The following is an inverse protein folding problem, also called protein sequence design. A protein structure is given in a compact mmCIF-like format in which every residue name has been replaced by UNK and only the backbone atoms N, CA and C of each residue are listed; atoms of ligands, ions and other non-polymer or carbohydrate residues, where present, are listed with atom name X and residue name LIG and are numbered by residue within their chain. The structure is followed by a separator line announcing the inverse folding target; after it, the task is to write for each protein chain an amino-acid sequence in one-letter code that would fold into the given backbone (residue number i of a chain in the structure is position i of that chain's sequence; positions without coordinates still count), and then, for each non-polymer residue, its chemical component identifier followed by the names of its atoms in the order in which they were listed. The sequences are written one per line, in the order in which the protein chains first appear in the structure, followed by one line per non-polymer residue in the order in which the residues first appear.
data_IF_560985015228
#
_entry.id   IF_560985015228
#
_cell.length_a   1.000
_cell.length_b   1.000
_cell.length_c   1.000
_cell.angle_alpha   90.00
_cell.angle_beta   90.00
_cell.angle_gamma   90.00
#
_symmetry.space_group_name_H-M   'P 1'
#
loop_
_entity.id
_entity.type
_entity.pdbx_description
1 polymer ?
#
# COMPACT_ATOMS: atom_id res chain seq x y z
N UNK A 1 -5.08 24.29 10.95
CA UNK A 1 -5.88 23.95 9.82
C UNK A 1 -6.46 22.77 9.77
N UNK A 2 -5.63 21.33 10.24
CA UNK A 2 -6.58 20.01 9.66
C UNK A 2 -8.01 20.18 10.52
N UNK A 3 -8.06 20.66 11.28
CA UNK A 3 -9.37 20.23 12.52
C UNK A 3 -10.55 21.07 11.67
N UNK A 4 -10.15 22.74 10.80
CA UNK A 4 -11.09 22.91 10.05
C UNK A 4 -11.48 22.32 8.21
N UNK A 5 -10.77 21.71 8.08
CA UNK A 5 -10.59 20.89 6.79
C UNK A 5 -11.74 19.80 7.25
N UNK A 6 -11.18 18.59 8.39
CA UNK A 6 -12.26 17.79 9.03
C UNK A 6 -13.52 17.77 9.07
N UNK A 7 -13.35 19.38 9.11
CA UNK A 7 -15.31 19.77 9.64
C UNK A 7 -16.41 20.11 8.34
N UNK A 8 -14.98 20.60 6.67
CA UNK A 8 -15.77 20.37 6.25
C UNK A 8 -15.99 19.43 5.29
N UNK A 9 -14.81 18.13 5.11
CA UNK A 9 -15.01 16.92 4.82
C UNK A 9 -15.91 16.20 5.23
N UNK A 10 -16.42 16.47 6.90
CA UNK A 10 -17.33 15.66 7.69
C UNK A 10 -18.91 16.75 6.76
N UNK A 11 -19.11 17.92 6.48
CA UNK A 11 -20.09 18.27 5.95
C UNK A 11 -20.51 17.99 4.47
N UNK A 12 -19.35 17.63 3.41
CA UNK A 12 -19.30 17.48 2.17
C UNK A 12 -19.37 15.85 2.42
N UNK A 13 -19.07 15.32 3.15
CA UNK A 13 -19.64 13.76 3.46
C UNK A 13 -21.22 13.47 3.94
N UNK A 14 -21.71 14.13 4.62
CA UNK A 14 -23.15 13.70 4.82
C UNK A 14 -24.14 14.70 4.13
N UNK A 15 -23.32 15.51 2.91
CA UNK A 15 -24.47 15.76 1.99
C UNK A 15 -24.31 14.96 0.53
N UNK A 16 -23.39 14.25 0.56
CA UNK A 16 -22.65 13.39 -0.27
C UNK A 16 -24.09 11.51 0.02
N UNK A 17 -23.66 11.63 1.45
CA UNK A 17 -24.51 10.81 1.89
C UNK A 17 -26.25 10.60 1.37
N UNK A 18 -26.59 12.37 1.46
CA UNK A 18 -27.62 12.66 0.90
C UNK A 18 -28.15 12.15 -0.58
N UNK A 19 -27.29 11.79 -1.49
CA UNK A 19 -27.18 11.72 -2.95
C UNK A 19 -27.12 10.28 -3.28
N UNK A 20 -26.90 9.78 -2.44
CA UNK A 20 -27.27 8.00 -2.13
C UNK A 20 -28.08 7.49 -1.37
N UNK A 21 -28.92 8.38 -1.12
CA UNK A 21 -30.38 8.38 -0.50
C UNK A 21 -31.26 7.63 -1.35
N UNK A 22 -31.09 7.44 -2.48
CA UNK A 22 -32.39 6.26 -3.29
C UNK A 22 -31.70 5.26 -3.81
N UNK A 23 -30.29 4.97 -3.06
CA UNK A 23 -29.42 3.81 -3.70
C UNK A 23 -30.20 2.69 -3.29
N UNK A 24 -30.57 1.18 -3.98
CA UNK A 24 -31.49 0.25 -3.97
C UNK A 24 -30.71 -0.19 -2.33
N UNK A 25 -31.27 -0.80 -1.66
CA UNK A 25 -31.11 -1.72 -0.30
C UNK A 25 -30.69 -2.92 -0.75
N UNK A 26 -29.11 -3.44 -0.50
CA UNK A 26 -28.64 -4.66 -0.71
C UNK A 26 -27.81 -5.20 0.43
N UNK A 27 -28.80 -4.67 1.82
CA UNK A 27 -28.02 -5.23 3.32
C UNK A 27 -28.34 -6.92 3.64
N UNK A 28 -29.31 -6.90 2.78
CA UNK A 28 -30.19 -8.49 2.14
C UNK A 28 -28.82 -9.18 1.81
N UNK A 29 -28.00 -9.15 1.38
CA UNK A 29 -27.50 -9.97 0.91
C UNK A 29 -25.95 -9.61 1.46
N UNK A 30 -25.03 -10.54 2.06
CA UNK A 30 -23.44 -10.34 2.89
C UNK A 30 -22.33 -10.45 1.59
N UNK A 31 -22.24 -9.59 0.95
CA UNK A 31 -21.43 -9.62 0.52
C UNK A 31 -19.53 -10.05 0.66
N UNK A 32 -19.11 -11.35 0.64
CA UNK A 32 -17.82 -11.90 0.93
C UNK A 32 -16.37 -11.52 0.72
N UNK A 33 -15.60 -10.77 1.11
CA UNK A 33 -14.45 -9.87 0.71
C UNK A 33 -13.06 -10.86 1.51
N UNK A 34 -12.02 -11.45 0.30
CA UNK A 34 -10.95 -11.48 0.59
C UNK A 34 -9.94 -10.70 0.93
N UNK A 35 -9.19 -10.36 1.53
CA UNK A 35 -7.99 -8.78 1.58
C UNK A 35 -7.01 -9.31 2.18
N UNK A 36 -5.74 -8.32 1.65
CA UNK A 36 -4.56 -8.56 2.59
C UNK A 36 -4.21 -7.45 3.43
N UNK A 37 -5.59 -6.59 2.89
CA UNK A 37 -5.54 -4.94 3.45
C UNK A 37 -6.37 -5.20 4.56
N UNK A 38 -6.23 -6.33 5.58
CA UNK A 38 -7.44 -6.51 6.60
C UNK A 38 -7.02 -6.01 8.03
N UNK A 39 -6.26 -4.87 8.51
CA UNK A 39 -6.20 -4.86 9.63
C UNK A 39 -7.13 -4.68 10.32
N UNK A 40 -7.16 -4.62 11.60
CA UNK A 40 -8.58 -4.52 12.64
C UNK A 40 -9.23 -3.32 12.18
N UNK A 41 -8.59 -2.22 12.64
CA UNK A 41 -8.34 -1.20 11.94
C UNK A 41 -9.44 -0.15 10.88
N UNK A 42 -8.79 -1.02 9.56
CA UNK A 42 -9.24 -0.91 8.53
C UNK A 42 -10.61 -1.65 8.00
N UNK A 43 -10.67 -3.49 8.72
CA UNK A 43 -11.98 -4.06 8.76
C UNK A 43 -12.81 -2.89 9.29
N UNK A 44 -12.68 -2.66 10.47
CA UNK A 44 -13.97 -2.06 10.87
C UNK A 44 -14.13 -0.88 10.39
N UNK A 45 -13.58 0.20 10.06
CA UNK A 45 -14.26 1.23 8.75
C UNK A 45 -14.42 1.07 7.99
N UNK A 46 -14.22 0.02 6.84
CA UNK A 46 -14.94 -0.39 5.93
C UNK A 46 -16.27 -1.27 6.15
N UNK A 47 -16.27 -1.94 7.04
CA UNK A 47 -17.69 -2.68 7.79
C UNK A 47 -18.83 -1.74 8.17
N UNK A 48 -18.36 -0.74 8.47
CA UNK A 48 -18.88 0.57 9.09
C UNK A 48 -19.85 1.70 8.55
N UNK A 49 -18.35 1.94 7.19
CA UNK A 49 -18.93 2.45 6.04
C UNK A 49 -19.75 1.87 5.16
N UNK A 50 -19.80 0.68 5.03
CA UNK A 50 -20.02 -0.20 3.91
C UNK A 50 -22.05 -0.60 4.50
N UNK A 51 -22.20 -0.37 5.74
CA UNK A 51 -23.42 -0.73 6.22
C UNK A 51 -23.57 0.88 6.44
N UNK A 52 -23.09 1.91 6.35
CA UNK A 52 -23.83 3.43 6.34
C UNK A 52 -24.18 3.82 4.60
N UNK A 53 -23.36 2.98 3.85
CA UNK A 53 -24.02 3.08 2.07
C UNK A 53 -25.00 2.06 1.61
N UNK A 54 -25.64 1.17 3.13
CA UNK A 54 -26.52 0.15 2.42
C UNK A 54 -26.14 -1.50 2.18
N UNK A 55 -24.99 -1.46 2.63
CA UNK A 55 -24.10 -2.59 2.13
C UNK A 55 -24.37 -3.19 3.47
N UNK A 56 -23.93 -5.22 3.62
CA UNK A 56 -23.69 -5.80 4.48
C UNK A 56 -22.32 -6.56 3.42
N UNK A 57 -21.33 -6.49 4.57
CA UNK A 57 -20.32 -6.75 4.35
C UNK A 57 -19.30 -7.73 5.29
N UNK A 58 -18.54 -8.70 4.56
CA UNK A 58 -17.66 -9.93 5.75
C UNK A 58 -16.36 -9.68 4.99
N UNK A 59 -15.49 -9.50 5.55
CA UNK A 59 -13.85 -9.46 5.41
C UNK A 59 -13.40 -11.11 6.46
N UNK A 60 -12.95 -11.20 5.45
CA UNK A 60 -12.49 -13.03 6.27
C UNK A 60 -11.00 -12.41 7.07
N UNK A 61 -11.16 -12.50 7.66
CA UNK A 61 -10.02 -12.62 8.69
C UNK A 61 -9.13 -13.94 9.08
N UNK A 62 -8.22 -13.72 7.64
CA UNK A 62 -7.09 -14.35 7.68
C UNK A 62 -5.57 -13.85 8.40
N UNK A 63 -5.88 -13.29 9.51
CA UNK A 63 -5.14 -12.88 10.54
C UNK A 63 -4.39 -13.86 10.91
N UNK A 64 -4.33 -14.92 11.02
CA UNK A 64 -3.58 -16.69 11.00
C UNK A 64 -2.02 -16.55 10.06
N UNK A 65 -2.55 -15.76 8.34
CA UNK A 65 -1.44 -16.32 7.27
C UNK A 65 -1.38 -14.68 7.00
N UNK A 66 -0.76 -14.02 7.25
CA UNK A 66 -0.33 -12.72 6.76
C UNK A 66 0.35 -12.88 5.21
N UNK A 67 -0.10 -12.10 4.75
CA UNK A 67 0.55 -11.51 2.75
C UNK A 67 -0.75 -12.17 1.92
N UNK A 68 -0.27 -11.64 0.97
CA UNK A 68 -0.79 -10.72 -0.28
C UNK A 68 -1.01 -12.74 -1.00
N UNK A 69 -0.23 -13.65 -0.91
CA UNK A 69 -0.88 -15.26 -1.24
C UNK A 69 -1.64 -15.71 -0.03
N UNK A 70 -1.41 -14.97 1.32
CA UNK A 70 -2.70 -15.96 2.08
C UNK A 70 -4.69 -15.72 1.48
N UNK A 71 -4.98 -14.68 0.90
CA UNK A 71 -5.96 -13.91 0.82
C UNK A 71 -6.34 -14.70 -0.47
N UNK A 72 -5.32 -14.60 -1.47
CA UNK A 72 -5.59 -15.32 -2.56
C UNK A 72 -5.68 -17.24 -2.63
N UNK A 73 -4.87 -17.47 -1.72
CA UNK A 73 -5.00 -19.14 -1.03
C UNK A 73 -6.62 -19.13 -0.94
N UNK A 74 -6.68 -18.71 0.37
CA UNK A 74 -7.95 -18.89 1.02
C UNK A 74 -9.46 -18.30 -0.32
N UNK A 75 -9.44 -17.52 -0.96
CA UNK A 75 -10.61 -17.54 -1.85
C UNK A 75 -10.48 -18.44 -2.82
N UNK A 76 -9.67 -19.08 -3.12
CA UNK A 76 -8.98 -20.25 -4.25
C UNK A 76 -9.61 -21.47 -4.05
N UNK A 77 -9.65 -21.71 -2.24
CA UNK A 77 -9.92 -22.90 -1.84
C UNK A 77 -11.27 -22.93 -1.26
N UNK A 78 -12.10 -21.79 -0.83
CA UNK A 78 -13.38 -21.62 -0.24
C UNK A 78 -14.21 -21.03 -1.49
N UNK A 79 -13.94 -20.60 -2.64
CA UNK A 79 -14.97 -20.59 -3.62
C UNK A 79 -16.01 -19.88 -3.72
N UNK A 80 -15.82 -18.82 -2.72
CA UNK A 80 -16.97 -18.23 -1.98
C UNK A 80 -17.08 -16.83 -1.59
N UNK A 81 -15.91 -16.40 -2.38
CA UNK A 81 -15.60 -14.89 -2.61
C UNK A 81 -16.45 -13.96 -3.46
N UNK A 82 -16.85 -12.88 -3.05
CA UNK A 82 -17.36 -12.13 -4.09
C UNK A 82 -16.65 -10.70 -4.28
N UNK A 83 -15.39 -10.48 -3.88
CA UNK A 83 -14.39 -9.83 -4.06
C UNK A 83 -13.38 -10.09 -3.23
N UNK A 84 -11.89 -9.62 -4.03
CA UNK A 84 -10.50 -9.51 -3.84
C UNK A 84 -10.39 -8.30 -3.75
N UNK A 85 -9.54 -7.88 -3.39
CA UNK A 85 -9.44 -6.81 -2.61
C UNK A 85 -7.46 -6.45 -1.72
N UNK A 86 -6.90 -5.58 -2.00
CA UNK A 86 -5.55 -5.70 -1.46
C UNK A 86 -4.31 -5.93 -1.82
N UNK A 87 -4.52 -6.74 -3.07
CA UNK A 87 -3.19 -7.28 -4.20
C UNK A 87 -2.68 -6.49 -4.49
N UNK A 88 -1.37 -6.67 -4.74
CA UNK A 88 -0.55 -5.61 -5.62
C UNK A 88 -0.27 -6.21 -7.16
N UNK A 89 0.54 -5.75 -8.01
CA UNK A 89 -0.03 -5.89 -9.41
C UNK A 89 0.86 -6.79 -9.97
N UNK A 90 1.78 -7.99 -9.51
CA UNK A 90 2.50 -9.47 -9.24
C UNK A 90 1.17 -10.45 -9.12
N UNK A 91 0.30 -9.96 -7.95
CA UNK A 91 -1.17 -10.74 -7.80
C UNK A 91 -1.87 -11.19 -8.77
N UNK A 92 -2.22 -9.99 -8.62
CA UNK A 92 -3.25 -9.80 -9.71
C UNK A 92 -3.08 -10.64 -11.11
N UNK A 93 -1.59 -9.75 -11.43
CA UNK A 93 -1.13 -10.57 -12.78
C UNK A 93 -1.38 -12.12 -12.77
N UNK A 94 -1.23 -12.62 -11.72
CA UNK A 94 -1.27 -14.33 -11.66
C UNK A 94 -2.82 -14.82 -11.25
N UNK A 95 -3.47 -14.19 -10.51
CA UNK A 95 -5.15 -14.40 -10.85
C UNK A 95 -5.27 -13.94 -11.86
N UNK A 96 -5.32 -13.30 -12.74
CA UNK A 96 -5.80 -13.27 -14.04
C UNK A 96 -5.24 -13.81 -15.64
N UNK A 97 -3.94 -14.47 -15.40
CA UNK A 97 -3.69 -15.69 -16.23
C UNK A 97 -3.61 -16.86 -15.59
N UNK A 98 -4.57 -16.93 -14.34
CA UNK A 98 -5.18 -18.29 -14.75
C UNK A 98 -4.37 -18.88 -13.31
N UNK A 99 -3.25 -18.42 -12.63
CA UNK A 99 -2.18 -18.98 -11.76
C UNK A 99 -3.10 -19.78 -10.65
N UNK A 100 -4.60 -19.40 -10.43
CA UNK A 100 -5.55 -19.53 -9.52
C UNK A 100 -6.26 -20.44 -10.01
N UNK A 101 -6.21 -22.46 -10.16
CA UNK A 101 -7.07 -22.80 -10.63
C UNK A 101 -8.92 -22.64 -10.41
N UNK A 102 -9.38 -21.91 -9.09
CA UNK A 102 -10.95 -21.96 -8.84
C UNK A 102 -10.89 -20.74 -9.43
N UNK A 103 -10.27 -19.88 -9.43
CA UNK A 103 -10.29 -17.99 -9.29
C UNK A 103 -10.56 -17.70 -10.68
N UNK A 104 -11.61 -16.98 -10.98
CA UNK A 104 -11.75 -16.19 -12.14
C UNK A 104 -12.34 -14.56 -12.07
N UNK A 105 -11.85 -13.83 -12.47
CA UNK A 105 -12.19 -12.49 -12.46
C UNK A 105 -13.78 -12.15 -12.90
N UNK A 106 -14.58 -11.49 -12.90
CA UNK A 106 -15.89 -11.11 -13.02
C UNK A 106 -15.02 -9.67 -14.27
N UNK A 107 -15.92 -9.91 -15.35
CA UNK A 107 -15.89 -8.20 -16.24
C UNK A 107 -16.47 -7.27 -16.14
N UNK A 108 -15.57 -6.19 -15.25
CA UNK A 108 -16.56 -5.08 -14.57
C UNK A 108 -15.50 -3.78 -15.25
N UNK A 109 -16.93 -2.59 -15.35
CA UNK A 109 -16.30 -1.33 -15.62
C UNK A 109 -16.78 -0.64 -15.23
N UNK A 110 -16.48 0.20 -14.02
CA UNK A 110 -16.87 1.24 -13.59
C UNK A 110 -16.76 2.25 -13.97
N UNK A 111 -18.14 3.25 -13.88
CA UNK A 111 -17.80 5.10 -14.08
C UNK A 111 -16.48 5.72 -13.88
N UNK A 112 -15.96 5.16 -12.71
CA UNK A 112 -14.68 5.82 -12.39
C UNK A 112 -13.73 5.21 -12.92
N UNK A 113 -13.69 4.37 -14.15
CA UNK A 113 -12.34 3.42 -14.07
C UNK A 113 -11.50 4.35 -14.55
N UNK A 114 -11.66 5.30 -16.27
CA UNK A 114 -10.60 6.09 -16.15
C UNK A 114 -9.69 7.05 -15.17
N UNK A 115 -10.64 7.88 -14.13
CA UNK A 115 -9.60 8.01 -13.06
C UNK A 115 -8.71 7.69 -11.93
N UNK A 116 -8.59 6.74 -12.71
CA UNK A 116 -7.49 5.39 -12.06
C UNK A 116 -5.80 5.72 -12.76
N UNK A 117 -6.30 6.34 -13.75
CA UNK A 117 -5.38 6.27 -14.69
C UNK A 117 -4.50 4.93 -15.77
N UNK A 118 -3.42 4.73 -15.32
CA UNK A 118 -2.34 3.66 -15.18
C UNK A 118 -3.06 2.55 -14.29
N UNK A 119 -3.55 2.89 -13.16
CA UNK A 119 -3.48 1.65 -11.89
C UNK A 119 -5.02 0.81 -12.22
N UNK A 120 -4.68 -0.10 -14.00
CA UNK A 120 -5.66 -0.79 -13.73
C UNK A 120 -5.05 -2.42 -14.68
N UNK A 121 -6.64 -2.97 -14.41
CA UNK A 121 -6.43 -4.55 -15.53
C UNK A 121 -7.76 -3.70 -16.28
N UNK A 122 -7.73 -3.38 -17.41
CA UNK A 122 -8.97 -2.96 -18.34
C UNK A 122 -10.22 -4.10 -17.95
N UNK A 123 -11.17 -3.68 -17.80
CA UNK A 123 -11.85 -4.99 -17.41
C UNK A 123 -12.39 -5.99 -16.27
N UNK A 124 -11.44 -5.93 -15.76
CA UNK A 124 -10.99 -6.61 -14.44
C UNK A 124 -10.31 -6.14 -13.20
N UNK A 125 -9.80 -5.21 -12.74
CA UNK A 125 -9.49 -5.19 -11.59
C UNK A 125 -8.69 -3.20 -11.62
N UNK A 126 -9.15 -2.61 -10.61
CA UNK A 126 -8.88 -1.37 -10.47
C UNK A 126 -8.28 -1.07 -9.36
N UNK A 127 -7.23 -0.12 -9.31
CA UNK A 127 -6.17 0.23 -8.23
C UNK A 127 -7.12 1.42 -7.59
N UNK A 128 -6.63 1.32 -5.80
CA UNK A 128 -7.64 1.96 -5.19
C UNK A 128 -6.74 2.99 -4.26
N UNK A 129 -5.43 2.11 -3.65
CA UNK A 129 -4.75 2.82 -3.12
C UNK A 129 -2.96 2.79 -3.85
N UNK A 130 -2.37 3.52 -3.49
CA UNK A 130 -0.73 3.55 -3.30
C UNK A 130 -0.04 3.39 -2.30
N UNK A 131 0.95 2.83 -2.06
CA UNK A 131 2.10 3.07 -0.85
C UNK A 131 3.20 2.79 -1.70
N UNK A 132 4.05 3.93 -1.18
CA UNK A 132 5.17 4.17 -1.62
C UNK A 132 6.57 3.45 -0.44
N UNK A 133 7.18 2.92 -1.41
CA UNK A 133 8.64 2.66 -0.32
C UNK A 133 9.36 3.69 -0.03
N UNK A 134 9.77 4.56 1.23
CA UNK A 134 10.21 5.64 1.15
C UNK A 134 11.79 5.14 1.78
N UNK A 135 13.24 5.57 1.57
CA UNK A 135 14.10 5.75 2.54
C UNK A 135 14.10 7.63 3.00
N UNK A 136 14.47 6.76 4.05
CA UNK A 136 14.68 8.56 4.80
C UNK A 136 15.88 8.67 5.83
N UNK A 137 16.12 9.90 6.49
CA UNK A 137 17.55 10.22 6.96
C UNK A 137 17.29 11.20 8.18
N UNK A 138 17.79 11.01 9.30
CA UNK A 138 17.60 11.84 10.15
C UNK A 138 19.05 12.98 10.09
N UNK A 139 18.76 14.32 9.61
CA UNK A 139 18.81 15.80 9.37
C UNK A 139 19.97 16.20 10.54
N UNK A 140 19.60 15.57 12.11
CA UNK A 140 20.56 16.31 12.77
C UNK A 140 21.54 15.38 12.95
N UNK A 141 21.60 14.40 12.58
CA UNK A 141 22.96 13.53 13.09
C UNK A 141 23.51 13.01 11.92
N UNK A 142 23.64 13.24 10.34
CA UNK A 142 24.43 13.29 9.06
C UNK A 142 25.29 14.24 9.11
N UNK A 143 24.96 15.59 9.70
CA UNK A 143 25.68 16.68 9.95
C UNK A 143 26.08 17.42 8.04
N UNK A 144 24.93 17.24 7.83
CA UNK A 144 24.42 17.61 6.11
C UNK A 144 24.30 19.25 6.01
N UNK A 145 24.44 19.80 7.20
CA UNK A 145 24.24 20.97 6.93
C UNK A 145 23.33 21.76 6.41
N UNK A 146 22.03 20.90 5.89
CA UNK A 146 20.67 21.40 5.44
C UNK A 146 21.23 20.99 4.14
N UNK A 147 21.83 19.93 3.72
CA UNK A 147 22.28 19.41 1.92
C UNK A 147 21.65 18.11 2.33
N UNK A 148 20.62 18.29 1.24
CA UNK A 148 19.66 16.99 1.31
C UNK A 148 20.73 15.55 0.35
N UNK A 149 20.26 14.18 1.13
CA UNK A 149 20.84 12.92 1.55
C UNK A 149 20.30 12.65 -0.42
N UNK A 150 21.23 12.58 -1.03
CA UNK A 150 21.57 11.92 -2.31
C UNK A 150 22.17 10.61 -2.76
N UNK A 151 21.25 9.93 -3.07
CA UNK A 151 21.86 8.61 -3.81
C UNK A 151 21.56 8.32 -5.20
N UNK A 152 22.03 7.89 -6.30
CA UNK A 152 22.00 7.61 -7.41
C UNK A 152 20.91 6.12 -7.46
N UNK A 153 21.51 5.18 -6.32
CA UNK A 153 20.58 4.12 -6.50
C UNK A 153 20.25 3.45 -4.92
N UNK A 154 19.07 2.73 -4.81
CA UNK A 154 18.82 2.47 -3.90
C UNK A 154 20.05 1.51 -2.85
N UNK A 155 20.89 0.96 -3.56
CA UNK A 155 22.02 -0.05 -3.28
C UNK A 155 22.78 0.80 -2.32
N UNK A 156 23.08 1.97 -3.21
CA UNK A 156 24.41 3.14 -2.33
C UNK A 156 24.44 3.35 -1.05
N UNK A 157 23.33 2.61 -0.11
CA UNK A 157 23.62 3.19 1.36
C UNK A 157 24.39 1.91 1.68
N UNK A 158 24.13 1.35 1.05
CA UNK A 158 25.45 -0.30 1.66
C UNK A 158 27.21 0.69 1.20
N UNK A 159 27.17 1.11 0.72
CA UNK A 159 29.01 1.86 0.71
C UNK A 159 28.73 3.47 1.48
N UNK A 160 27.46 3.48 1.84
CA UNK A 160 27.52 5.11 1.98
C UNK A 160 28.18 5.66 3.10
N UNK A 161 28.64 4.49 4.04
CA UNK A 161 29.18 4.60 5.31
C UNK A 161 28.01 4.96 6.63
N UNK A 162 26.77 4.99 6.12
CA UNK A 162 25.82 5.05 7.05
C UNK A 162 25.43 3.88 8.01
N UNK A 163 24.53 3.80 8.46
CA UNK A 163 23.87 3.30 9.79
C UNK A 163 22.54 2.73 8.89
N UNK A 164 21.33 1.39 8.65
CA UNK A 164 20.57 1.66 8.34
C UNK A 164 19.95 0.66 8.81
N UNK A 165 18.46 0.68 8.54
CA UNK A 165 17.34 -0.40 9.64
C UNK A 165 17.23 -1.33 8.25
N UNK A 166 17.15 -2.42 8.70
CA UNK A 166 17.03 -3.38 8.05
C UNK A 166 15.76 -4.34 8.45
N UNK A 167 14.28 -4.72 8.06
CA UNK A 167 13.05 -5.67 8.76
C UNK A 167 13.77 -7.13 8.90
N UNK A 168 13.63 -7.39 10.27
CA UNK A 168 13.75 -8.58 10.79
C UNK A 168 13.15 -10.11 9.61
N UNK A 169 12.33 -9.90 8.83
CA UNK A 169 11.61 -11.11 8.03
C UNK A 169 11.56 -11.33 6.48
N UNK A 170 12.51 -11.65 6.34
CA UNK A 170 12.90 -12.10 4.75
C UNK A 170 11.93 -12.69 3.82
N UNK A 171 10.93 -13.10 4.10
CA UNK A 171 9.23 -12.78 3.60
C UNK A 171 8.92 -12.07 3.77
N UNK A 172 8.69 -10.89 3.77
CA UNK A 172 7.04 -9.41 3.84
C UNK A 172 7.07 -8.80 2.35
N UNK A 173 5.94 -8.42 2.18
CA UNK A 173 5.83 -8.11 0.78
C UNK A 173 6.44 -6.48 0.77
N UNK A 174 7.15 -5.61 2.03
CA UNK A 174 8.21 -4.34 2.12
C UNK A 174 9.13 -4.93 1.58
N UNK A 175 9.94 -6.09 2.26
CA UNK A 175 11.27 -6.31 2.59
C UNK A 175 11.13 -6.93 0.98
N UNK A 176 10.44 -7.69 0.34
CA UNK A 176 10.55 -7.83 -1.05
C UNK A 176 10.60 -6.76 -1.89
N UNK A 177 9.99 -5.47 -1.98
CA UNK A 177 10.28 -4.17 -2.49
C UNK A 177 11.29 -3.74 -2.10
N UNK A 178 11.63 -3.59 -0.77
CA UNK A 178 13.13 -3.44 -0.78
C UNK A 178 14.44 -4.12 -1.53
N UNK A 179 13.99 -4.98 -1.38
CA UNK A 179 15.00 -5.62 -1.98
C UNK A 179 14.86 -6.03 -3.69
N UNK A 180 14.13 -5.56 -3.92
CA UNK A 180 13.71 -5.46 -5.34
C UNK A 180 14.59 -4.08 -6.03
N UNK A 181 14.29 -3.26 -4.84
CA UNK A 181 14.80 -1.60 -4.94
C UNK A 181 16.41 -1.72 -5.37
N UNK A 182 17.00 -2.20 -4.13
CA UNK A 182 18.09 -2.38 -4.19
C UNK A 182 18.57 -3.65 -5.20
N UNK A 183 18.11 -4.22 -5.85
CA UNK A 183 18.64 -4.88 -7.21
C UNK A 183 18.32 -4.39 -8.59
N UNK A 184 17.47 -3.50 -8.44
CA UNK A 184 17.26 -2.72 -9.43
C UNK A 184 18.55 -2.44 -10.72
N UNK A 185 19.78 -1.73 -10.02
CA UNK A 185 20.62 -1.21 -10.53
C UNK A 185 21.49 -2.28 -11.20
N UNK A 186 21.66 -3.40 -11.27
CA UNK A 186 21.90 -4.67 -11.11
C UNK A 186 21.21 -5.37 -11.89
N UNK A 187 20.08 -5.52 -12.77
CA UNK A 187 19.19 -6.29 -13.77
C UNK A 187 19.80 -6.51 -15.27
N UNK A 188 20.15 -7.82 -15.46
CA UNK A 188 20.90 -8.26 -16.58
C UNK A 188 20.36 -9.76 -16.96
N UNK A 189 19.30 -9.49 -18.08
CA UNK A 189 18.45 -10.67 -18.75
C UNK A 189 19.18 -11.38 -18.79
N UNK A 190 20.52 -11.02 -18.77
CA UNK A 190 21.57 -12.56 -19.58
C UNK A 190 22.17 -13.22 -18.44
N UNK A 191 22.24 -12.58 -17.30
CA UNK A 191 22.31 -13.37 -16.25
C UNK A 191 22.05 -14.65 -15.98
N UNK A 192 22.86 -15.92 -15.67
CA UNK A 192 22.47 -17.27 -15.22
C UNK A 192 22.00 -16.91 -13.72
N UNK A 193 22.18 -16.54 -12.90
CA UNK A 193 21.56 -16.12 -11.60
C UNK A 193 20.03 -15.35 -11.39
N UNK A 194 19.12 -15.75 -12.63
CA UNK A 194 17.87 -15.15 -12.45
C UNK A 194 17.73 -13.86 -12.65
N UNK A 195 18.34 -13.06 -14.29
CA UNK A 195 18.62 -11.82 -14.24
C UNK A 195 19.04 -10.79 -13.44
N UNK A 196 19.96 -11.27 -12.53
CA UNK A 196 20.79 -10.19 -11.47
C UNK A 196 21.94 -10.79 -11.46
N UNK A 197 22.63 -9.64 -11.52
CA UNK A 197 24.40 -9.75 -11.82
C UNK A 197 24.82 -10.36 -10.58
N UNK A 198 26.28 -11.10 -10.05
CA UNK A 198 26.68 -11.40 -9.34
C UNK A 198 26.67 -10.24 -8.09
N UNK A 199 27.14 -9.28 -8.48
CA UNK A 199 27.47 -8.02 -7.44
C UNK A 199 26.21 -7.25 -7.20
N UNK A 200 24.71 -7.76 -7.95
CA UNK A 200 23.43 -7.33 -7.56
C UNK A 200 23.21 -8.24 -6.16
N UNK A 201 23.81 -9.83 -6.09
CA UNK A 201 23.58 -10.24 -5.29
C UNK A 201 24.37 -10.34 -4.23
N UNK A 202 25.50 -10.11 -4.10
CA UNK A 202 26.40 -9.45 -3.47
C UNK A 202 26.15 -8.21 -2.25
N UNK A 203 25.80 -7.21 -3.42
CA UNK A 203 25.31 -6.21 -2.83
C UNK A 203 23.65 -6.74 -1.76
N UNK A 204 22.58 -7.09 -2.21
CA UNK A 204 21.66 -7.28 -1.18
C UNK A 204 22.23 -8.33 0.12
N UNK A 205 23.54 -8.82 -0.11
CA UNK A 205 23.75 -9.85 0.78
C UNK A 205 24.02 -8.95 2.02
N UNK A 206 25.25 -8.03 1.17
CA UNK A 206 25.76 -6.60 2.30
C UNK A 206 24.67 -5.78 2.96
N UNK A 207 23.61 -5.79 2.25
CA UNK A 207 22.78 -4.61 2.49
C UNK A 207 21.72 -5.49 3.85
N UNK A 208 21.45 -6.96 3.99
CA UNK A 208 20.96 -7.93 4.81
C UNK A 208 21.92 -7.87 5.90
N UNK A 209 23.16 -8.37 5.65
CA UNK A 209 24.24 -8.24 6.66
C UNK A 209 24.84 -7.79 7.56
N UNK A 210 24.69 -6.18 7.23
CA UNK A 210 25.29 -5.13 7.64
C UNK A 210 24.05 -4.21 8.29
N UNK A 211 22.74 -4.32 7.80
CA UNK A 211 21.48 -3.23 7.99
C UNK A 211 21.45 -3.74 9.56
N UNK A 212 21.42 -2.97 10.86
CA UNK A 212 20.74 -3.33 12.09
C UNK A 212 19.60 -3.78 11.66
N UNK A 213 19.04 -4.78 12.57
CA UNK A 213 18.00 -5.24 12.77
C UNK A 213 17.34 -5.52 13.94
N UNK A 214 15.60 -5.46 14.76
CA UNK A 214 15.51 -5.07 15.70
C UNK A 214 14.76 -6.34 16.08
N UNK A 215 14.25 -6.53 17.60
CA UNK A 215 13.06 -7.55 18.17
C UNK A 215 11.86 -6.81 17.87
N UNK A 216 10.87 -6.90 18.40
CA UNK A 216 9.54 -6.68 18.57
C UNK A 216 9.47 -5.02 18.55
N UNK A 217 10.70 -4.13 18.96
CA UNK A 217 10.76 -2.82 19.04
C UNK A 217 11.13 -2.07 18.15
N UNK A 218 11.35 -2.77 17.07
CA UNK A 218 11.77 -1.91 15.82
C UNK A 218 10.41 -2.74 14.55
N UNK A 219 9.24 -2.75 15.06
CA UNK A 219 8.51 -2.97 14.30
C UNK A 219 8.25 -2.39 12.66
N UNK A 220 8.60 -1.30 12.80
CA UNK A 220 9.05 -0.52 11.88
C UNK A 220 9.47 -0.16 11.23
N UNK A 221 10.85 0.10 11.40
CA UNK A 221 11.49 0.77 10.99
C UNK A 221 11.95 2.48 11.31
N UNK A 222 10.91 2.85 11.68
CA UNK A 222 10.81 4.62 11.98
C UNK A 222 11.29 4.88 13.39
N UNK A 223 11.17 3.83 14.35
CA UNK A 223 11.56 3.49 15.67
C UNK A 223 12.97 3.63 16.02
N UNK A 224 13.83 2.64 15.13
CA UNK A 224 15.40 2.95 15.55
C UNK A 224 15.79 4.32 14.69
N UNK A 225 15.09 5.09 13.51
CA UNK A 225 15.31 5.86 13.09
C UNK A 225 15.42 7.04 13.85
N UNK A 226 14.36 7.07 14.84
CA UNK A 226 13.69 8.06 15.47
C UNK A 226 14.68 8.27 16.89
N UNK A 227 15.05 6.76 17.22
CA UNK A 227 15.94 7.14 18.43
C UNK A 227 17.31 7.27 18.09
N UNK A 228 17.52 7.28 16.92
CA UNK A 228 19.13 7.45 16.63
C UNK A 228 20.19 6.28 16.50
N UNK A 229 19.36 5.39 16.85
CA UNK A 229 20.01 4.19 16.31
C UNK A 229 20.74 3.78 15.34
N UNK A 230 20.13 4.24 14.08
CA UNK A 230 20.35 4.03 12.56
C UNK A 230 20.04 5.27 12.16
N UNK A 231 20.78 5.88 10.84
CA UNK A 231 20.66 7.21 10.15
C UNK A 231 19.89 7.14 9.41
N UNK A 232 19.50 5.86 8.45
CA UNK A 232 18.93 5.54 7.44
C UNK A 232 17.61 4.55 7.23
N UNK A 233 16.62 4.87 6.78
CA UNK A 233 15.94 3.70 7.54
C UNK A 233 14.45 3.27 6.15
N UNK A 234 13.97 2.57 5.81
CA UNK A 234 13.18 2.36 4.85
C UNK A 234 12.22 1.83 5.11
N UNK A 235 10.91 2.02 4.71
CA UNK A 235 9.48 1.73 5.04
C UNK A 235 8.71 2.20 4.23
N UNK A 236 7.02 1.99 4.25
CA UNK A 236 5.94 2.18 3.90
C UNK A 236 5.70 3.90 3.71
N UNK A 237 5.31 4.29 3.16
CA UNK A 237 4.47 5.76 3.64
C UNK A 237 3.40 5.91 4.60
N UNK A 238 2.40 5.15 4.60
CA UNK A 238 1.15 4.92 5.02
C UNK A 238 1.83 4.49 6.43
N UNK A 239 2.73 3.79 6.86
CA UNK A 239 3.56 3.20 8.01
C UNK A 239 4.11 4.94 9.34
N UNK A 240 4.63 5.76 7.89
CA UNK A 240 4.86 7.13 8.76
C UNK A 240 4.40 7.64 9.44
N UNK A 241 3.33 8.14 8.44
CA UNK A 241 1.85 8.79 9.33
C UNK A 241 1.42 8.31 10.27
N UNK A 242 0.94 7.23 10.31
CA UNK A 242 0.19 6.47 11.51
C UNK A 242 0.82 6.58 12.67
N UNK A 243 2.48 6.41 12.94
CA UNK A 243 3.32 6.51 13.93
C UNK A 243 3.61 7.93 14.41
N UNK A 244 3.81 8.80 13.42
CA UNK A 244 3.90 9.98 13.62
C UNK A 244 2.71 11.22 14.44
N UNK A 245 1.43 10.19 14.11
CA UNK A 245 0.24 10.59 14.84
C UNK A 245 -0.25 10.05 16.01
N UNK A 246 0.45 8.83 16.45
CA UNK A 246 0.31 7.66 17.45
C UNK A 246 1.19 8.13 18.19
N UNK A 247 2.81 9.01 18.44
CA UNK A 247 3.74 9.80 19.27
C UNK A 247 3.45 10.67 19.49
N UNK A 248 2.12 11.42 18.60
CA UNK A 248 1.94 12.42 18.57
C UNK A 248 0.52 12.01 20.08
N UNK A 249 -0.11 11.47 19.88
CA UNK A 249 -1.37 11.60 20.63
C UNK A 249 -0.99 10.82 22.06
N UNK A 250 -0.20 9.98 22.31
CA UNK A 250 0.17 9.28 23.56
C UNK A 250 1.55 10.10 24.56
N UNK A 251 0.46 10.16 26.08
CA UNK A 251 1.45 11.28 26.43
C UNK A 251 2.98 10.89 27.34
N UNK A 252 2.78 9.70 27.15
CA UNK A 252 3.93 8.75 27.22
C UNK A 252 4.48 7.62 26.63
N UNK A 253 4.59 8.08 25.39
CA UNK A 253 5.16 7.71 24.32
C UNK A 253 6.54 7.14 24.36
N UNK A 254 7.44 6.24 24.35
CA UNK A 254 8.70 6.83 24.58
C UNK A 254 9.56 7.41 23.34
N UNK A 255 8.45 7.88 22.34
CA UNK A 255 9.04 8.47 21.26
C UNK A 255 8.52 9.98 21.03
N UNK A 256 7.58 10.54 22.05
CA UNK A 256 7.08 12.16 22.76
C UNK A 256 8.17 12.37 22.44
N UNK A 257 8.03 13.96 21.44
CA UNK A 257 8.89 15.07 21.53
C UNK A 257 10.23 14.65 21.03
N UNK A 258 10.47 13.55 20.28
CA UNK A 258 11.36 13.47 19.80
C UNK A 258 10.97 12.97 17.85
N UNK A 259 9.84 12.63 17.65
CA UNK A 259 9.43 12.90 16.09
C UNK A 259 9.14 14.14 15.95
N UNK A 260 9.64 14.94 15.58
CA UNK A 260 9.92 16.23 14.72
C UNK A 260 10.31 16.36 13.35
N UNK A 261 9.27 16.49 12.63
CA UNK A 261 9.44 16.25 10.81
C UNK A 261 10.43 17.18 10.55
N UNK A 262 10.86 17.87 11.02
CA UNK A 262 11.94 19.06 10.57
C UNK A 262 13.27 17.61 11.31
N UNK A 263 13.31 16.65 12.00
CA UNK A 263 14.09 16.05 12.21
C UNK A 263 15.14 14.92 11.22
N UNK A 264 13.64 14.68 10.50
CA UNK A 264 13.95 13.83 9.07
C UNK A 264 13.64 14.30 7.84
N UNK A 265 14.51 13.40 6.98
CA UNK A 265 13.85 13.88 5.45
C UNK A 265 13.56 13.20 4.20
N UNK A 266 13.34 12.81 3.58
CA UNK A 266 13.44 11.86 2.43
C UNK A 266 14.92 11.83 1.55
N UNK A 267 15.51 10.76 1.48
CA UNK A 267 16.36 10.53 0.47
C UNK A 267 16.11 10.84 -0.64
N UNK A 268 16.85 11.64 -1.53
CA UNK A 268 16.69 11.96 -3.15
C UNK A 268 17.36 10.98 -3.45
N UNK A 269 16.62 10.06 -4.48
CA UNK A 269 17.58 8.77 -4.88
C UNK A 269 17.20 9.12 -6.20
N UNK A 270 18.40 8.84 -7.24
CA UNK A 270 17.41 9.48 -8.84
C UNK A 270 16.82 7.92 -9.26
N UNK A 271 17.15 7.03 -9.01
CA UNK A 271 16.04 5.74 -9.29
C UNK A 271 14.70 6.05 -9.24
N UNK A 272 14.72 6.88 -8.05
CA UNK A 272 13.09 6.84 -7.39
C UNK A 272 13.01 6.03 -6.96
N UNK A 273 11.43 5.61 -6.59
CA UNK A 273 10.77 5.06 -5.30
C UNK A 273 9.96 3.89 -5.84
N UNK A 274 9.80 2.76 -4.88
CA UNK A 274 9.38 1.50 -5.39
C UNK A 274 7.53 1.70 -5.18
N UNK A 275 6.78 1.98 -5.79
CA UNK A 275 5.20 1.73 -5.14
C UNK A 275 4.52 0.38 -5.38
N UNK A 276 3.41 0.20 -4.74
CA UNK A 276 2.51 -0.89 -4.62
C UNK A 276 1.35 0.19 -4.81
N UNK A 277 0.54 -0.70 -5.68
CA UNK A 277 -0.93 0.07 -6.08
C UNK A 277 -1.42 -0.95 -5.42
N UNK A 278 -2.14 -1.35 -4.35
CA UNK A 278 -3.65 -2.10 -3.92
C UNK A 278 -4.90 -2.12 -4.81
N UNK A 279 -5.30 -2.99 -5.33
CA UNK A 279 -6.12 -3.28 -6.66
C UNK A 279 -7.43 -3.66 -5.78
N UNK A 280 -8.87 -3.64 -6.54
CA UNK A 280 -10.07 -4.32 -5.78
C UNK A 280 -10.75 -5.22 -7.48
N UNK A 281 -10.66 -6.38 -7.45
CA UNK A 281 -11.80 -6.20 -8.18
C UNK A 281 -12.55 -7.88 -7.98
N UNK A 282 -13.88 -8.07 -8.65
CA UNK A 282 -14.63 -8.76 -8.85
C UNK A 282 -15.04 -10.52 -9.17
N UNK A 283 -14.75 -11.36 -8.12
CA UNK A 283 -14.50 -12.60 -8.20
C UNK A 283 -15.67 -12.96 -9.14
N UNK A 284 -15.72 -14.11 -9.94
CA UNK A 284 -16.65 -15.35 -10.07
C UNK A 284 -17.21 -15.90 -9.34
N UNK A 285 -18.06 -15.94 -8.99
CA UNK A 285 -18.76 -17.14 -8.17
C UNK A 285 -20.11 -17.95 -9.04
N UNK A 286 -19.81 -19.26 -8.66
CA UNK A 286 -20.71 -20.06 -8.93
C UNK A 286 -21.98 -20.09 -8.43
N UNK A 287 -23.39 -20.00 -9.12
CA UNK A 287 -24.47 -19.92 -8.54
C UNK A 287 -24.91 -18.62 -7.62
N UNK A 288 -24.22 -17.25 -8.02
CA UNK A 288 -24.33 -16.11 -7.32
C UNK A 288 -25.80 -15.82 -8.51
N UNK A 289 -26.79 -15.34 -7.71
CA UNK A 289 -28.12 -14.62 -8.54
C UNK A 289 -27.60 -13.23 -9.07
N UNK A 290 -28.45 -13.00 -10.00
CA UNK A 290 -28.78 -11.54 -10.91
C UNK A 290 -28.62 -10.67 -9.94
N UNK A 291 -29.57 -10.39 -8.72
CA UNK A 291 -29.55 -9.77 -7.28
C UNK A 291 -28.18 -9.43 -6.33
N UNK A 292 -27.63 -10.77 -6.29
CA UNK A 292 -26.49 -11.03 -5.74
C UNK A 292 -25.29 -10.16 -6.63
N UNK A 293 -25.33 -10.33 -7.79
CA UNK A 293 -24.41 -10.17 -8.75
C UNK A 293 -24.61 -8.15 -8.77
N UNK A 294 -25.48 -7.44 -8.97
CA UNK A 294 -26.05 -6.51 -8.92
C UNK A 294 -25.18 -6.01 -7.41
N UNK A 295 -25.66 -6.36 -6.28
CA UNK A 295 -25.03 -5.73 -4.86
C UNK A 295 -23.65 -5.64 -4.65
N UNK A 296 -22.87 -6.72 -5.36
CA UNK A 296 -21.72 -7.08 -5.52
C UNK A 296 -21.06 -5.52 -6.66
N UNK A 297 -21.65 -5.49 -7.36
CA UNK A 297 -21.39 -4.49 -8.38
C UNK A 297 -21.56 -3.24 -7.85
N UNK A 298 -22.55 -3.12 -6.89
CA UNK A 298 -23.06 -1.52 -6.45
C UNK A 298 -21.83 -1.41 -5.46
N UNK A 299 -21.29 -2.39 -4.51
CA UNK A 299 -20.46 -2.32 -3.32
C UNK A 299 -18.76 -1.99 -4.36
N UNK A 300 -18.43 -2.17 -4.96
CA UNK A 300 -17.71 -2.78 -5.91
C UNK A 300 -17.29 -0.79 -6.59
N UNK A 301 -18.13 -0.68 -7.14
CA UNK A 301 -18.60 0.97 -7.76
C UNK A 301 -18.31 1.85 -6.47
N UNK A 302 -19.24 1.78 -5.71
CA UNK A 302 -19.27 2.31 -4.09
C UNK A 302 -17.81 2.49 -3.16
N UNK A 303 -17.10 1.65 -3.64
CA UNK A 303 -15.82 0.92 -2.60
C UNK A 303 -14.70 2.13 -3.48
N UNK A 304 -14.81 1.88 -4.62
CA UNK A 304 -13.23 2.66 -5.77
C UNK A 304 -14.09 3.85 -6.30
N UNK A 305 -15.34 4.44 -5.94
CA UNK A 305 -15.65 5.99 -6.22
C UNK A 305 -14.64 6.95 -5.52
N UNK A 306 -14.55 7.81 -6.19
CA UNK A 306 -13.62 9.08 -6.06
C UNK A 306 -13.36 9.64 -4.34
N UNK A 307 -14.85 9.88 -3.66
CA UNK A 307 -15.28 10.21 -2.15
C UNK A 307 -14.88 9.22 -1.29
N UNK A 308 -15.13 7.57 -1.69
CA UNK A 308 -15.08 6.17 -0.81
C UNK A 308 -13.20 6.59 -1.06
N UNK A 309 -12.62 6.48 -1.87
CA UNK A 309 -11.25 6.46 -1.46
C UNK A 309 -10.25 7.92 -1.26
N UNK A 310 -11.18 8.88 -1.08
CA UNK A 310 -10.36 9.99 0.10
C UNK A 310 -10.77 9.89 1.15
N UNK A 311 -12.09 9.16 1.74
CA UNK A 311 -12.19 9.06 2.40
C UNK A 311 -11.51 8.14 3.34
N UNK A 312 -10.86 6.83 2.79
CA UNK A 312 -9.91 5.51 2.78
C UNK A 312 -8.69 6.49 3.30
N UNK A 313 -8.39 7.02 2.39
CA UNK A 313 -6.71 7.55 2.37
C UNK A 313 -6.41 8.38 3.22
N UNK A 314 -7.23 9.65 3.57
CA UNK A 314 -7.43 10.63 4.60
C UNK A 314 -6.99 9.63 6.23
N UNK A 315 -8.14 8.65 6.66
CA UNK A 315 -8.09 7.47 7.70
C UNK A 315 -6.89 6.90 7.78
N UNK A 316 -6.16 6.17 6.69
CA UNK A 316 -4.97 5.13 6.59
C UNK A 316 -4.00 5.83 6.03
N UNK A 317 -3.83 6.89 5.75
CA UNK A 317 -2.28 8.06 5.42
C UNK A 317 -2.23 7.46 4.07
N UNK A 318 -3.08 7.20 3.24
CA UNK A 318 -2.51 6.56 2.01
C UNK A 318 -2.80 7.60 0.63
N UNK A 319 -1.77 7.07 -0.28
CA UNK A 319 -2.50 7.88 -1.17
C UNK A 319 -3.35 7.28 -2.44
N UNK A 320 -4.64 7.58 -2.84
CA UNK A 320 -5.53 7.45 -3.71
C UNK A 320 -5.22 7.05 -5.13
N UNK A 321 -5.42 5.85 -5.75
CA UNK A 321 -5.79 5.94 -6.88
C UNK A 321 -5.99 6.80 -7.75
N UNK A 322 -7.23 7.30 -7.88
CA UNK A 322 -8.46 8.13 -8.12
C UNK A 322 -8.10 9.32 -8.43
N UNK A 323 -7.52 9.88 -9.33
CA UNK A 323 -6.77 11.63 -9.21
C UNK A 323 -7.80 12.15 -8.82
N UNK A 324 -9.21 11.62 -9.18
CA UNK A 324 -10.41 12.77 -8.51
C UNK A 324 -10.02 12.96 -7.39
N UNK A 325 -9.86 11.61 -6.62
CA UNK A 325 -9.83 11.81 -4.75
C UNK A 325 -8.68 12.42 -4.65
N UNK A 326 -7.22 12.02 -5.14
CA UNK A 326 -5.94 12.61 -4.61
C UNK A 326 -6.44 14.26 -4.79
N UNK A 327 -7.27 14.60 -6.08
CA UNK A 327 -7.18 16.53 -6.40
C UNK A 327 -7.98 16.63 -5.17
N UNK A 328 -8.90 16.53 -4.61
CA UNK A 328 -9.81 16.45 -3.85
C UNK A 328 -9.08 16.67 -1.81
N UNK A 329 -8.02 15.58 -1.41
CA UNK A 329 -7.54 15.75 -0.44
C UNK A 329 -6.24 16.64 -0.31
N UNK A 330 -5.63 16.38 -1.79
CA UNK A 330 -4.33 17.59 -1.62
C UNK A 330 -4.17 18.84 -1.89
N UNK A 331 -5.50 19.12 -3.17
CA UNK A 331 -5.31 19.96 -4.20
C UNK A 331 -4.85 19.70 -5.13
N UNK A 332 -3.82 21.17 -5.24
CA UNK A 332 -2.78 21.06 -6.76
C UNK A 332 -1.17 20.84 -5.88
N UNK A 333 -1.39 20.87 -4.51
CA UNK A 333 0.05 20.76 -4.02
C UNK A 333 -0.16 19.35 -3.20
N UNK A 334 -0.02 18.26 -4.05
CA UNK A 334 0.78 16.78 -3.27
C UNK A 334 2.01 16.84 -2.84
N UNK A 335 1.52 15.68 -1.67
CA UNK A 335 2.93 16.10 -0.73
C UNK A 335 4.14 15.67 -1.42
N UNK A 336 5.36 16.12 -1.10
CA UNK A 336 6.59 15.57 -1.74
C UNK A 336 7.01 13.97 -1.89
N UNK A 337 6.61 13.49 -0.98
CA UNK A 337 6.54 11.65 -0.23
C UNK A 337 5.40 11.25 -1.28
N UNK A 338 4.53 11.91 -1.95
CA UNK A 338 3.77 11.24 -3.49
C UNK A 338 4.00 11.56 -4.90
N UNK A 339 4.85 12.66 -4.64
CA UNK A 339 5.90 13.40 -5.88
C UNK A 339 7.09 12.41 -6.31
N UNK A 340 7.23 11.28 -5.61
CA UNK A 340 8.55 10.69 -5.97
C UNK A 340 8.62 10.03 -7.46
N UNK A 341 9.36 9.90 -7.98
CA UNK A 341 9.48 9.13 -9.43
C UNK A 341 9.31 7.87 -8.79
N UNK A 342 8.54 7.34 -9.77
CA UNK A 342 8.09 5.64 -9.41
C UNK A 342 8.78 5.07 -10.60
N UNK A 343 9.91 4.43 -9.89
CA UNK A 343 10.27 3.30 -11.73
C UNK A 343 9.54 2.21 -11.51
N UNK A 344 8.68 2.45 -12.40
CA UNK A 344 8.24 0.67 -12.73
C UNK A 344 9.43 -0.06 -12.36
N UNK A 345 8.88 -1.22 -11.24
CA UNK A 345 9.79 -2.13 -11.65
C UNK A 345 9.77 -2.56 -13.27
N UNK A 346 10.75 -2.64 -14.09
CA UNK A 346 10.33 -3.28 -15.30
C UNK A 346 10.55 -4.55 -15.00
N UNK A 347 9.14 -5.16 -14.98
CA UNK A 347 9.32 -6.95 -14.65
C UNK A 347 10.45 -7.48 -15.29
N UNK A 348 11.38 -7.74 -14.83
CA UNK A 348 12.15 -8.65 -15.32
C UNK A 348 11.71 -9.94 -15.76
N UNK A 349 11.57 -10.23 -17.03
CA UNK A 349 10.47 -11.23 -17.17
C UNK A 349 11.46 -12.69 -16.71
N UNK A 350 10.82 -13.14 -15.60
CA UNK A 350 11.58 -14.34 -15.52
C UNK A 350 12.14 -14.18 -13.90
N UNK A 351 12.18 -13.15 -13.11
CA UNK A 351 12.95 -13.34 -11.98
C UNK A 351 11.18 -13.67 -10.80
N UNK A 352 11.12 -14.65 -10.50
CA UNK A 352 10.47 -15.11 -9.23
C UNK A 352 11.06 -14.93 -8.39
N UNK A 353 10.87 -13.43 -7.57
CA UNK A 353 11.71 -13.19 -6.21
C UNK A 353 11.10 -13.61 -4.84
N UNK A 354 9.65 -14.73 -5.11
CA UNK A 354 9.21 -15.16 -3.59
C UNK A 354 10.20 -16.33 -3.38
#
# INVERSE_FOLDING_TARGET
MKKTLSIVLALVMVLSLCSFASAEDYSGYTIRIYSNSNSTERTNWLINEAKNAGFTISIDDNSVISGDTAAIQAANENKDGDILFGLNETRWSQVINGTYENLSIMDWNPDWAEEVGEYKYDGKAYGLVIQNVLMLYRNDELGTNGAELHFDHWADVVNSGYTWYRQNKVGGTTNANINSAMLYPFTDPTSPAGGITVEGWKTLWAYCAGGKSGGDDYKYGFTPLNRGDVQVSSFYSSSLYGKIDEAAAESEHPLKGTMQPENWALVDIADGTYYIAEYLGILNREGRTEEETKAVTAFADWFGSAEVQAAWSDEFDSFPCNQVAAKEIYGEDIPAIYQIKNFALTKVEGTDMT
#
